data_IF_499596599872
#
_entry.id   IF_499596599872
#
_cell.length_a   1.000
_cell.length_b   1.000
_cell.length_c   1.000
_cell.angle_alpha   90.00
_cell.angle_beta   90.00
_cell.angle_gamma   90.00
#
_symmetry.space_group_name_H-M   'P 1'
#
loop_
_entity.id
_entity.type
_entity.pdbx_description
1 polymer ?
#
# COMPACT_ATOMS: atom_id res chain seq x y z
N UNK A 1 2.51 15.31 20.55
CA UNK A 1 1.45 16.13 19.68
C UNK A 1 1.73 15.12 18.58
N UNK A 2 0.24 15.07 17.62
CA UNK A 2 -0.37 14.16 16.93
C UNK A 2 0.09 14.35 15.55
N UNK A 3 1.68 14.15 15.39
CA UNK A 3 1.98 14.19 13.64
C UNK A 3 0.58 13.94 12.44
N UNK A 4 0.51 14.34 11.66
CA UNK A 4 -0.35 14.07 10.51
C UNK A 4 0.25 13.94 9.17
N UNK A 5 0.50 12.98 8.53
CA UNK A 5 1.09 12.93 7.37
C UNK A 5 0.39 13.05 6.37
N UNK A 6 -0.19 13.45 5.65
CA UNK A 6 -0.90 13.52 4.07
C UNK A 6 -0.36 13.26 2.54
N UNK A 7 -1.17 12.17 2.51
CA UNK A 7 -1.41 11.45 0.82
C UNK A 7 -2.04 12.08 0.20
N UNK A 8 -1.21 12.69 -1.26
CA UNK A 8 -2.35 13.14 -2.26
C UNK A 8 -2.35 12.03 -2.69
N UNK A 9 -3.87 11.43 -2.60
CA UNK A 9 -4.36 10.34 -4.01
C UNK A 9 -4.13 10.49 -5.17
N UNK A 10 -4.26 12.07 -6.03
CA UNK A 10 -4.15 12.19 -7.14
C UNK A 10 -2.70 11.99 -7.75
N UNK A 11 -1.59 11.55 -6.98
CA UNK A 11 -0.68 11.51 -7.54
C UNK A 11 -0.23 10.02 -6.95
N UNK A 12 -1.26 8.87 -6.64
CA UNK A 12 -0.89 7.72 -6.28
C UNK A 12 -1.45 6.82 -7.89
N UNK A 13 -1.36 6.46 -8.75
CA UNK A 13 -2.29 5.44 -9.74
C UNK A 13 -1.37 3.91 -9.81
N UNK A 14 -0.23 4.00 -9.03
CA UNK A 14 0.47 2.50 -9.30
C UNK A 14 0.51 2.01 -7.75
N UNK A 15 0.89 1.03 -7.43
CA UNK A 15 1.67 0.74 -6.18
C UNK A 15 3.07 1.18 -5.86
N UNK A 16 3.96 1.86 -7.34
CA UNK A 16 5.57 1.98 -6.63
C UNK A 16 4.85 3.52 -6.42
N UNK A 17 3.99 4.04 -7.18
CA UNK A 17 3.67 5.78 -6.73
C UNK A 17 3.16 5.91 -5.57
N UNK A 18 2.73 4.84 -4.86
CA UNK A 18 1.82 4.89 -3.44
C UNK A 18 2.86 4.90 -2.51
N UNK A 19 4.37 3.78 -2.37
CA UNK A 19 5.51 3.64 -1.95
C UNK A 19 6.51 5.25 -1.91
N UNK A 20 6.54 5.67 -2.90
CA UNK A 20 7.25 6.86 -3.60
C UNK A 20 6.37 8.19 -2.92
N UNK A 21 4.92 8.15 -2.69
CA UNK A 21 4.46 9.43 -1.81
C UNK A 21 4.05 9.32 -0.55
N UNK A 22 4.02 7.96 0.08
CA UNK A 22 4.36 7.87 1.49
C UNK A 22 5.22 7.62 2.49
N UNK A 23 6.53 7.70 1.13
CA UNK A 23 7.44 7.37 1.67
C UNK A 23 8.37 9.58 1.94
N UNK A 24 7.86 9.87 0.73
CA UNK A 24 8.29 11.71 1.12
C UNK A 24 7.37 11.92 1.86
N UNK A 25 6.26 11.35 2.14
CA UNK A 25 5.35 12.53 3.17
C UNK A 25 5.56 12.26 4.59
N UNK A 26 6.76 11.22 4.70
CA UNK A 26 6.66 10.81 6.19
C UNK A 26 8.20 11.24 6.59
N UNK A 27 9.35 10.71 5.33
CA UNK A 27 10.54 10.89 5.53
C UNK A 27 11.15 12.01 4.42
N UNK A 28 10.50 12.56 4.03
CA UNK A 28 10.71 13.55 2.84
C UNK A 28 11.03 13.41 1.98
N UNK A 29 11.69 14.75 0.50
CA UNK A 29 12.04 14.21 -0.72
C UNK A 29 12.58 12.38 -0.93
N UNK A 30 12.22 11.56 -1.54
CA UNK A 30 12.99 10.27 -2.23
C UNK A 30 12.84 9.37 -0.74
N UNK A 31 12.19 10.14 0.24
CA UNK A 31 12.20 9.11 1.72
C UNK A 31 11.84 8.10 1.53
N UNK A 32 11.99 6.92 2.46
CA UNK A 32 11.42 5.61 2.58
C UNK A 32 10.84 5.31 3.63
N UNK A 33 9.31 4.34 3.00
CA UNK A 33 8.65 3.77 3.94
C UNK A 33 7.78 2.68 3.48
N UNK A 34 8.81 1.68 3.10
CA UNK A 34 8.39 0.24 2.52
C UNK A 34 8.59 0.42 1.03
N UNK A 35 9.21 -0.56 0.36
CA UNK A 35 9.08 -0.59 -0.88
C UNK A 35 8.33 -1.96 -1.38
N UNK A 36 7.67 -2.91 -0.97
CA UNK A 36 6.76 -4.10 -1.04
C UNK A 36 5.81 -3.84 0.27
N UNK A 37 4.76 -4.64 0.17
CA UNK A 37 3.79 -4.87 1.18
C UNK A 37 4.39 -5.34 2.77
N UNK A 38 5.35 -6.50 2.56
CA UNK A 38 5.77 -6.49 3.80
C UNK A 38 6.46 -5.49 4.74
N UNK A 39 7.56 -5.04 4.11
CA UNK A 39 8.42 -3.85 4.31
C UNK A 39 7.27 -2.55 4.76
N UNK A 40 6.43 -2.46 4.26
CA UNK A 40 6.00 -1.56 4.54
C UNK A 40 4.69 -1.84 5.90
N UNK A 41 4.12 -2.58 5.89
CA UNK A 41 3.49 -3.46 7.23
C UNK A 41 4.85 -3.18 8.07
N UNK A 42 5.93 -3.95 7.91
CA UNK A 42 7.17 -3.42 9.04
C UNK A 42 7.13 -1.94 9.52
N UNK A 43 7.01 -0.85 8.54
CA UNK A 43 7.37 0.27 8.49
C UNK A 43 6.16 0.41 9.65
N UNK A 44 5.06 0.14 9.49
CA UNK A 44 4.15 0.52 10.27
C UNK A 44 3.81 0.27 11.61
N UNK A 45 4.52 -1.26 11.75
CA UNK A 45 4.84 -1.44 13.37
C UNK A 45 5.96 -0.96 14.17
N UNK A 46 6.75 0.09 13.55
CA UNK A 46 7.67 0.87 13.44
C UNK A 46 9.49 0.41 14.04
N UNK A 47 10.58 1.22 14.06
CA UNK A 47 12.06 0.94 13.57
C UNK A 47 12.45 0.57 12.23
N UNK A 48 11.45 0.73 11.37
CA UNK A 48 12.18 0.88 9.87
C UNK A 48 11.96 2.13 8.86
N UNK A 49 12.49 2.92 9.83
CA UNK A 49 12.24 4.65 9.60
C UNK A 49 10.59 4.95 9.73
N UNK A 50 10.06 4.49 10.70
CA UNK A 50 8.82 5.47 11.12
C UNK A 50 9.16 6.00 12.14
N UNK A 51 8.83 7.58 12.37
CA UNK A 51 8.96 8.59 13.07
C UNK A 51 8.81 7.57 14.78
N UNK A 52 9.43 8.08 15.61
CA UNK A 52 9.77 7.66 17.34
C UNK A 52 8.72 8.02 17.81
N UNK A 53 7.43 8.95 17.22
CA UNK A 53 6.16 9.74 17.78
C UNK A 53 5.42 8.35 17.48
N UNK A 54 5.45 8.10 19.07
CA UNK A 54 4.47 7.19 19.20
C UNK A 54 2.75 7.61 18.40
N UNK A 55 2.35 8.87 17.91
CA UNK A 55 1.23 8.91 17.84
C UNK A 55 0.91 9.92 16.27
N UNK A 56 1.26 8.96 15.25
CA UNK A 56 1.46 9.50 13.89
C UNK A 56 0.10 9.12 13.22
N UNK A 57 -0.05 9.89 12.39
CA UNK A 57 -1.51 9.69 11.66
C UNK A 57 -1.80 9.89 9.90
N UNK A 58 -1.73 8.98 9.39
CA UNK A 58 -2.01 9.25 7.69
C UNK A 58 -3.49 9.63 7.21
N UNK A 59 -3.46 10.89 6.45
CA UNK A 59 -4.32 11.26 6.10
C UNK A 59 -4.56 11.18 4.30
N UNK A 60 -5.45 10.63 3.99
CA UNK A 60 -5.45 10.12 2.65
C UNK A 60 -6.17 10.71 1.68
N UNK A 61 -5.83 12.24 1.28
CA UNK A 61 -6.91 12.72 0.26
C UNK A 61 -6.97 12.35 -0.62
N UNK A 62 -8.50 13.03 -1.56
CA UNK A 62 -8.59 12.19 -2.43
C UNK A 62 -8.25 11.14 -2.94
N UNK A 63 -8.51 9.70 -1.81
CA UNK A 63 -8.45 8.48 -1.99
C UNK A 63 -9.28 7.98 -3.06
N UNK A 64 -9.86 8.46 -3.39
CA UNK A 64 -11.03 7.89 -4.64
C UNK A 64 -10.36 7.93 -5.89
N UNK A 65 -9.22 8.82 -5.85
CA UNK A 65 -8.66 8.53 -7.08
C UNK A 65 -8.00 8.11 -7.02
N UNK A 66 -7.43 7.53 -6.14
CA UNK A 66 -5.98 6.37 -5.81
C UNK A 66 -7.25 5.05 -5.93
N UNK A 67 -8.18 4.71 -5.50
CA UNK A 67 -9.00 3.52 -5.45
C UNK A 67 -9.22 3.26 -6.77
N UNK A 68 -9.78 3.98 -8.03
CA UNK A 68 -9.86 3.88 -9.14
C UNK A 68 -8.34 2.83 -9.94
N UNK A 69 -7.42 3.83 -9.97
CA UNK A 69 -6.09 3.52 -10.50
C UNK A 69 -5.65 2.25 -9.69
N UNK A 70 -6.16 1.93 -8.08
CA UNK A 70 -5.34 0.87 -7.53
C UNK A 70 -6.42 -0.39 -7.35
N UNK A 71 -7.20 -0.02 -8.71
CA UNK A 71 -8.41 -1.67 -8.71
C UNK A 71 -7.69 -2.72 -9.38
N UNK A 72 -8.49 -3.25 -9.75
CA UNK A 72 -8.52 -4.35 -10.33
C UNK A 72 -7.01 -4.89 -11.65
N UNK A 73 -7.18 -3.95 -12.78
CA UNK A 73 -6.36 -3.28 -12.91
C UNK A 73 -4.62 -3.78 -13.13
N UNK A 74 -4.40 -2.12 -12.09
CA UNK A 74 -3.38 -2.45 -11.22
C UNK A 74 -3.03 -3.88 -10.33
N UNK A 75 -3.96 -4.70 -9.83
CA UNK A 75 -4.08 -6.04 -9.20
C UNK A 75 -3.77 -6.82 -9.66
N UNK A 76 -4.21 -7.35 -11.31
CA UNK A 76 -3.83 -7.84 -12.33
C UNK A 76 -2.22 -7.81 -12.28
N UNK A 77 -1.85 -6.47 -12.62
CA UNK A 77 -0.47 -6.12 -13.36
C UNK A 77 0.52 -6.63 -12.02
N UNK A 78 -0.11 -5.97 -10.67
CA UNK A 78 1.16 -6.67 -9.49
C UNK A 78 0.90 -8.38 -9.67
N UNK A 79 -0.04 -8.67 -9.79
CA UNK A 79 -0.39 -10.25 -9.28
C UNK A 79 0.72 -10.98 -10.68
N UNK A 80 1.02 -10.39 -11.87
CA UNK A 80 1.63 -11.16 -13.03
C UNK A 80 2.93 -11.05 -12.69
N UNK A 81 3.28 -9.67 -12.01
CA UNK A 81 5.15 -9.51 -11.94
C UNK A 81 5.15 -10.53 -10.45
N UNK A 82 4.21 -10.62 -9.52
CA UNK A 82 4.33 -11.31 -8.29
C UNK A 82 4.63 -13.20 -8.98
N UNK A 83 3.92 -13.34 -9.67
CA UNK A 83 3.91 -14.83 -10.22
C UNK A 83 5.61 -15.12 -11.01
N UNK A 84 5.80 -13.62 -11.81
CA UNK A 84 7.04 -14.31 -12.49
C UNK A 84 8.17 -14.52 -11.65
N UNK A 85 8.20 -13.81 -10.12
CA UNK A 85 8.91 -13.78 -9.04
C UNK A 85 8.99 -14.81 -7.81
N UNK A 86 7.86 -15.35 -7.83
CA UNK A 86 7.98 -15.87 -6.20
C UNK A 86 7.99 -17.18 -6.52
N UNK A 87 8.52 -17.79 -5.52
CA UNK A 87 8.96 -19.29 -4.85
C UNK A 87 7.95 -20.20 -5.40
N UNK A 88 8.01 -21.47 -6.53
CA UNK A 88 7.39 -22.43 -6.91
C UNK A 88 6.09 -22.72 -5.80
N UNK A 89 6.34 -22.35 -4.41
CA UNK A 89 5.43 -23.05 -3.81
C UNK A 89 4.20 -22.23 -3.31
N UNK A 90 4.38 -21.04 -4.40
CA UNK A 90 2.95 -19.74 -3.96
C UNK A 90 2.79 -19.89 -5.10
N UNK A 91 3.42 -20.23 -6.11
CA UNK A 91 2.62 -19.90 -7.57
C UNK A 91 1.72 -20.03 -8.08
N UNK A 92 0.58 -21.28 -7.47
CA UNK A 92 -0.60 -21.57 -7.62
C UNK A 92 -1.30 -20.57 -6.89
N UNK A 93 -1.37 -20.45 -5.84
CA UNK A 93 -1.95 -19.24 -5.19
C UNK A 93 -2.22 -18.12 -6.02
N UNK A 94 -0.69 -17.35 -6.22
CA UNK A 94 -0.88 -15.99 -7.03
C UNK A 94 -1.51 -16.48 -8.54
N UNK A 95 -1.51 -17.77 -8.95
CA UNK A 95 -1.95 -17.81 -10.25
C UNK A 95 -3.86 -17.79 -10.04
N UNK A 96 -4.13 -18.23 -9.11
CA UNK A 96 -5.98 -18.70 -8.41
C UNK A 96 -5.87 -16.46 -7.81
N UNK A 97 -5.09 -16.03 -7.47
CA UNK A 97 -5.67 -14.52 -7.40
C UNK A 97 -5.28 -13.80 -8.48
N UNK A 98 -4.73 -13.97 -9.28
CA UNK A 98 -4.54 -13.41 -10.85
C UNK A 98 -5.87 -13.78 -11.54
N UNK A 99 -6.13 -15.17 -11.63
CA UNK A 99 -7.27 -15.06 -12.26
C UNK A 99 -8.58 -14.68 -11.86
N UNK A 100 -8.80 -14.80 -10.26
CA UNK A 100 -9.69 -13.74 -9.62
C UNK A 100 -9.81 -12.49 -9.80
N UNK A 101 -8.48 -11.22 -9.75
CA UNK A 101 -8.76 -10.28 -10.09
C UNK A 101 -8.73 -9.78 -11.65
N UNK A 102 -8.18 -10.91 -12.49
CA UNK A 102 -9.17 -10.73 -14.27
C UNK A 102 -10.51 -10.55 -14.31
N UNK A 103 -11.10 -10.91 -13.19
CA UNK A 103 -12.97 -11.67 -13.68
C UNK A 103 -13.03 -10.26 -12.76
N UNK A 104 -12.67 -9.39 -12.13
CA UNK A 104 -13.11 -7.90 -11.15
C UNK A 104 -13.17 -8.71 -9.90
N UNK A 105 -12.71 -9.91 -9.46
CA UNK A 105 -13.02 -10.53 -8.04
C UNK A 105 -11.73 -10.64 -7.03
N UNK A 106 -12.09 -10.16 -5.81
CA UNK A 106 -10.98 -10.59 -4.56
C UNK A 106 -10.74 -9.02 -4.54
N UNK A 107 -9.73 -8.95 -3.67
CA UNK A 107 -9.32 -7.60 -2.99
C UNK A 107 -8.23 -6.90 -4.30
N UNK A 108 -8.59 -5.61 -4.40
CA UNK A 108 -7.55 -4.74 -5.14
C UNK A 108 -6.16 -4.24 -4.37
N UNK A 109 -5.04 -3.93 -5.15
CA UNK A 109 -3.99 -3.63 -4.44
C UNK A 109 -4.80 -2.45 -3.69
N UNK A 110 -6.02 -1.29 -3.79
CA UNK A 110 -6.05 -0.69 -2.52
C UNK A 110 -6.59 -1.05 -1.43
N UNK A 111 -7.32 -2.64 -1.62
CA UNK A 111 -8.19 -2.96 -0.67
C UNK A 111 -6.48 -3.47 0.30
N UNK A 112 -5.48 -4.24 -0.33
CA UNK A 112 -4.23 -4.50 0.19
C UNK A 112 -3.53 -3.68 1.42
N UNK A 113 -3.66 -2.21 0.71
CA UNK A 113 -3.31 -1.41 1.41
C UNK A 113 -4.00 -0.62 2.84
N UNK A 114 -5.24 -0.45 2.59
CA UNK A 114 -6.14 -0.48 3.72
C UNK A 114 -5.62 -1.54 4.86
N UNK A 115 -6.35 -2.66 4.15
CA UNK A 115 -5.82 -3.88 5.01
C UNK A 115 -4.71 -3.61 5.90
N UNK A 116 -3.67 -3.71 5.55
CA UNK A 116 -2.27 -3.10 6.44
C UNK A 116 -2.05 -2.51 7.34
N UNK A 117 -2.89 -1.43 6.92
CA UNK A 117 -2.80 0.15 7.84
C UNK A 117 -3.73 -0.50 9.26
N UNK A 118 -4.75 -1.12 8.45
CA UNK A 118 -5.77 -1.73 9.72
C UNK A 118 -5.40 -2.60 10.74
N UNK A 119 -4.32 -3.42 10.20
CA UNK A 119 -4.10 -4.97 10.86
C UNK A 119 -2.49 -4.14 11.93
N UNK A 120 -1.83 -3.64 11.26
CA UNK A 120 -0.77 -2.89 11.95
C UNK A 120 -0.54 -1.85 12.46
N UNK A 121 -1.19 -0.91 12.25
CA UNK A 121 -1.25 0.29 13.01
C UNK A 121 -2.89 0.71 12.73
N UNK A 122 -3.87 -0.13 13.80
CA UNK A 122 -5.16 0.39 13.38
C UNK A 122 -5.50 1.75 13.98
N UNK A 123 -6.15 2.62 13.19
CA UNK A 123 -6.48 3.61 13.07
C UNK A 123 -5.84 5.16 13.49
N UNK A 124 -4.49 4.33 12.59
CA UNK A 124 -3.44 5.56 12.01
C UNK A 124 -3.73 5.81 10.63
N UNK A 125 -5.00 5.03 9.95
CA UNK A 125 -5.27 5.75 8.53
C UNK A 125 -6.69 6.18 8.64
N UNK A 126 -6.58 7.63 7.36
CA UNK A 126 -7.66 8.49 7.76
C UNK A 126 -8.11 9.10 6.25
N UNK A 127 -9.05 7.77 5.62
CA UNK A 127 -9.72 8.33 4.21
C UNK A 127 -9.90 9.81 4.11
N UNK A 128 -9.78 10.28 3.10
CA UNK A 128 -10.31 11.53 3.33
C UNK A 128 -10.83 12.16 1.22
#
# INVERSE_FOLDING_TARGET
MTVVYALNGKQISTLESFWRVMGEAVNGPGGYFGRNLDAFADCLRGGFGTPDDDYFKVAWHDHQASRAHLGHPETVRQLELQLARCHPSNRASVAEDLAAARDGQGPTVFDWLVEIFEDEAPGVLRLL
#
